data_IF_267302423660
#
_entry.id   IF_267302423660
#
_cell.length_a   1.000
_cell.length_b   1.000
_cell.length_c   1.000
_cell.angle_alpha   90.00
_cell.angle_beta   90.00
_cell.angle_gamma   90.00
#
_symmetry.space_group_name_H-M   'P 1'
#
loop_
_entity.id
_entity.type
_entity.pdbx_description
1 polymer ?
#
# COMPACT_ATOMS: atom_id res chain seq x y z
N UNK A 1 14.08 -0.93 -37.20
CA UNK A 1 13.30 0.01 -37.72
C UNK A 1 12.08 -0.19 -37.03
N UNK A 2 11.03 -0.01 -36.39
CA UNK A 2 9.98 -0.41 -35.91
C UNK A 2 8.96 0.21 -37.14
N UNK A 3 8.00 -0.71 -37.54
CA UNK A 3 7.07 -0.28 -38.90
C UNK A 3 5.73 0.39 -37.96
N UNK A 4 4.91 0.86 -38.90
CA UNK A 4 3.59 0.93 -38.72
C UNK A 4 2.87 -0.25 -38.33
N UNK A 5 3.22 -1.26 -38.30
CA UNK A 5 2.11 -2.80 -38.00
C UNK A 5 2.94 -3.20 -37.12
N UNK A 6 4.48 -3.05 -36.13
CA UNK A 6 4.76 -3.20 -34.79
C UNK A 6 3.77 -2.11 -34.02
N UNK A 7 3.49 -1.22 -34.39
CA UNK A 7 2.79 -0.37 -33.22
C UNK A 7 1.27 -1.22 -33.24
N UNK A 8 0.93 -1.67 -34.13
CA UNK A 8 -0.85 -2.15 -34.10
C UNK A 8 -0.73 -4.26 -33.57
N UNK A 9 0.31 -4.66 -34.02
CA UNK A 9 0.45 -5.75 -33.66
C UNK A 9 0.53 -6.35 -32.53
N UNK A 10 0.90 -7.41 -31.88
CA UNK A 10 1.26 -7.90 -30.56
C UNK A 10 1.12 -7.54 -28.91
N UNK A 11 -0.21 -6.74 -29.17
CA UNK A 11 -1.06 -6.49 -28.09
C UNK A 11 -1.70 -7.94 -27.08
N UNK A 12 -1.65 -7.91 -25.77
CA UNK A 12 -2.62 -8.64 -25.00
C UNK A 12 -3.38 -7.79 -24.07
N UNK A 13 -4.53 -7.95 -24.70
CA UNK A 13 -5.64 -8.02 -24.13
C UNK A 13 -5.41 -7.45 -22.11
N UNK A 14 -5.80 -6.95 -21.65
CA UNK A 14 -6.30 -7.03 -20.22
C UNK A 14 -7.38 -7.39 -20.09
N UNK A 15 -7.60 -8.78 -19.23
CA UNK A 15 -9.46 -9.08 -19.21
C UNK A 15 -9.25 -9.25 -17.91
N UNK A 16 -10.77 -9.01 -17.42
CA UNK A 16 -11.54 -9.00 -16.27
C UNK A 16 -11.76 -10.61 -15.46
N UNK A 17 -11.95 -10.68 -14.36
CA UNK A 17 -12.56 -12.25 -13.81
C UNK A 17 -13.76 -12.36 -14.63
N UNK A 18 -14.11 -13.69 -14.61
CA UNK A 18 -15.21 -14.21 -15.17
C UNK A 18 -16.30 -13.77 -14.04
N UNK A 19 -17.36 -13.07 -14.32
CA UNK A 19 -18.32 -12.45 -13.46
C UNK A 19 -18.02 -11.35 -13.07
N UNK A 20 -17.27 -10.27 -13.39
CA UNK A 20 -17.49 -8.56 -13.42
C UNK A 20 -18.37 -8.29 -13.32
N UNK A 21 -18.88 -7.87 -12.82
CA UNK A 21 -20.53 -7.22 -12.86
C UNK A 21 -20.53 -5.68 -13.29
N UNK A 22 -19.25 -4.66 -13.50
CA UNK A 22 -18.99 -3.24 -14.15
C UNK A 22 -17.76 -3.37 -14.33
N UNK A 23 -17.01 -4.16 -15.63
CA UNK A 23 -15.79 -4.17 -16.25
C UNK A 23 -15.39 -2.54 -16.37
N UNK A 24 -14.45 -2.34 -15.92
CA UNK A 24 -13.64 -1.08 -15.96
C UNK A 24 -12.19 -1.24 -15.55
N UNK A 25 -11.30 -0.12 -15.80
CA UNK A 25 -10.04 0.20 -15.19
C UNK A 25 -9.83 1.35 -15.26
N UNK A 26 -8.90 1.51 -13.78
CA UNK A 26 -8.56 2.33 -12.98
C UNK A 26 -7.06 2.47 -13.15
N UNK A 27 -6.24 3.71 -13.88
CA UNK A 27 -4.86 3.69 -14.11
C UNK A 27 -4.65 4.65 -13.32
N UNK A 28 -3.59 4.47 -12.26
CA UNK A 28 -2.81 5.50 -11.94
C UNK A 28 -0.83 4.69 -11.80
N UNK A 29 -0.37 6.09 -12.26
CA UNK A 29 1.26 6.27 -11.91
C UNK A 29 1.65 6.69 -10.36
N UNK A 30 2.67 6.02 -10.19
CA UNK A 30 3.75 6.93 -9.27
C UNK A 30 5.21 6.79 -9.86
N UNK A 31 6.20 8.03 -9.45
CA UNK A 31 7.54 8.08 -9.47
C UNK A 31 8.00 8.21 -8.41
N UNK A 32 8.73 7.43 -7.91
CA UNK A 32 9.69 7.12 -6.94
C UNK A 32 10.93 7.26 -7.05
N UNK A 33 11.51 8.77 -6.71
CA UNK A 33 13.43 8.83 -7.06
C UNK A 33 13.81 8.20 -5.59
N UNK A 34 15.35 7.58 -6.27
CA UNK A 34 16.39 7.21 -5.42
C UNK A 34 15.81 6.13 -4.66
N UNK A 35 14.79 4.91 -5.21
CA UNK A 35 14.60 3.57 -5.09
C UNK A 35 15.86 2.33 -4.81
N UNK A 36 16.07 1.85 -4.24
CA UNK A 36 17.67 0.93 -3.76
C UNK A 36 17.20 -0.01 -5.06
N UNK A 37 17.92 -0.47 -5.95
CA UNK A 37 17.96 -1.53 -6.70
C UNK A 37 17.89 -2.87 -6.06
N UNK A 38 16.78 -3.64 -6.27
CA UNK A 38 17.02 -4.83 -6.04
C UNK A 38 18.10 -5.88 -6.36
N UNK A 39 19.71 -5.88 -5.46
CA UNK A 39 20.06 -6.84 -6.07
C UNK A 39 20.07 -8.21 -6.47
N UNK A 40 20.24 -8.96 -7.34
CA UNK A 40 19.26 -10.31 -7.90
C UNK A 40 21.06 -10.57 -8.25
N UNK A 41 21.62 -10.67 -6.96
CA UNK A 41 23.49 -11.14 -6.98
C UNK A 41 24.59 -10.73 -7.98
N UNK A 42 25.52 -10.03 -7.66
CA UNK A 42 26.41 -9.33 -8.19
C UNK A 42 27.51 -8.48 -7.57
N UNK A 43 28.71 -8.36 -7.77
CA UNK A 43 29.80 -7.38 -7.05
C UNK A 43 28.96 -6.18 -7.28
N UNK A 44 29.14 -4.91 -6.29
CA UNK A 44 29.17 -3.46 -6.54
C UNK A 44 30.29 -3.34 -8.07
N UNK A 45 29.38 -2.93 -8.93
CA UNK A 45 30.17 -2.64 -9.49
C UNK A 45 30.26 -1.09 -9.74
N UNK A 46 31.30 -0.15 -9.70
CA UNK A 46 31.40 1.19 -9.90
C UNK A 46 31.48 1.64 -11.70
N UNK A 47 30.97 1.88 -12.43
CA UNK A 47 30.64 2.39 -13.48
C UNK A 47 31.09 3.76 -13.59
N UNK A 48 32.37 3.88 -13.78
CA UNK A 48 32.74 5.23 -14.61
C UNK A 48 31.65 6.46 -15.84
N UNK A 49 31.05 5.71 -16.00
CA UNK A 49 30.18 6.11 -17.22
C UNK A 49 29.10 6.88 -16.53
N UNK A 50 29.12 8.81 -16.27
CA UNK A 50 28.25 9.31 -15.71
C UNK A 50 26.58 9.05 -16.45
N UNK A 51 26.64 8.43 -17.38
CA UNK A 51 25.49 8.54 -18.47
C UNK A 51 24.79 7.06 -17.83
N UNK A 52 25.65 6.16 -17.66
CA UNK A 52 25.17 4.58 -17.15
C UNK A 52 24.00 4.58 -16.07
N UNK A 53 23.03 4.21 -16.41
CA UNK A 53 21.62 3.64 -15.61
C UNK A 53 22.03 2.91 -14.55
N UNK A 54 23.47 2.03 -14.73
CA UNK A 54 23.64 0.85 -13.28
C UNK A 54 23.79 1.08 -11.93
N UNK A 55 23.57 2.06 -11.51
CA UNK A 55 23.58 2.33 -10.24
C UNK A 55 22.67 1.39 -9.40
N UNK A 56 23.04 1.57 -7.80
CA UNK A 56 22.49 0.74 -6.95
C UNK A 56 21.29 1.83 -6.41
N UNK A 57 20.90 2.83 -7.07
CA UNK A 57 19.96 3.75 -7.00
C UNK A 57 19.08 4.55 -8.43
N UNK A 58 17.85 3.93 -8.20
CA UNK A 58 16.86 4.64 -9.38
C UNK A 58 15.72 5.27 -9.56
N UNK A 59 15.34 6.04 -10.20
CA UNK A 59 13.68 6.46 -10.57
C UNK A 59 12.98 5.28 -10.76
N UNK A 60 12.23 4.75 -10.20
CA UNK A 60 11.12 3.71 -10.46
C UNK A 60 9.77 4.40 -10.68
N UNK A 61 9.11 4.11 -11.79
CA UNK A 61 8.17 4.10 -12.63
C UNK A 61 7.44 2.63 -11.70
N UNK A 62 6.18 2.95 -11.08
CA UNK A 62 5.21 2.04 -11.09
C UNK A 62 3.64 2.66 -11.97
N UNK A 63 3.21 2.12 -12.43
CA UNK A 63 2.07 1.95 -13.16
C UNK A 63 1.21 0.67 -12.58
N UNK A 64 0.01 1.27 -11.97
CA UNK A 64 -1.41 0.15 -11.47
C UNK A 64 -2.12 0.76 -12.67
N UNK A 65 -3.03 -1.20 -12.75
CA UNK A 65 -4.34 -0.89 -13.50
C UNK A 65 -4.98 -2.04 -12.50
N UNK A 66 -6.40 -1.44 -12.43
CA UNK A 66 -7.38 -2.19 -11.19
C UNK A 66 -8.78 -1.71 -11.80
N UNK A 67 -9.39 -3.11 -11.97
CA UNK A 67 -10.75 -2.78 -11.67
C UNK A 67 -11.21 -2.76 -10.48
N UNK A 68 -12.00 -1.91 -10.17
CA UNK A 68 -13.12 -1.75 -8.86
C UNK A 68 -13.84 -2.60 -8.97
N UNK A 69 -14.54 -3.08 -9.69
CA UNK A 69 -15.61 -4.12 -9.56
C UNK A 69 -15.21 -5.75 -9.31
N UNK A 70 -14.10 -6.10 -10.11
CA UNK A 70 -13.35 -7.30 -10.05
C UNK A 70 -12.44 -7.54 -8.92
N UNK A 71 -12.09 -6.40 -8.76
CA UNK A 71 -10.59 -6.28 -7.94
C UNK A 71 -9.23 -6.95 -8.82
N UNK A 72 -9.23 -6.97 -10.21
CA UNK A 72 -8.35 -7.59 -10.49
C UNK A 72 -7.28 -6.38 -10.83
N UNK A 73 -6.01 -6.70 -10.44
CA UNK A 73 -4.67 -5.70 -10.69
C UNK A 73 -3.83 -6.08 -11.82
N UNK A 74 -2.75 -5.06 -12.22
CA UNK A 74 -1.67 -5.44 -12.94
C UNK A 74 -0.59 -4.24 -12.17
N UNK A 75 0.52 -4.86 -12.07
CA UNK A 75 1.53 -3.56 -11.46
C UNK A 75 2.82 -3.83 -12.77
N UNK A 76 3.06 -2.66 -12.87
CA UNK A 76 4.28 -2.29 -14.39
C UNK A 76 5.42 -1.84 -13.37
N UNK A 77 6.58 -1.71 -13.30
CA UNK A 77 7.60 -1.35 -12.71
C UNK A 77 8.72 -0.95 -13.91
N UNK A 78 9.18 0.05 -14.28
CA UNK A 78 9.58 0.72 -15.03
C UNK A 78 11.43 -0.30 -15.16
N UNK A 79 11.66 -1.66 -14.60
CA UNK A 79 12.83 -2.17 -14.51
C UNK A 79 12.54 -3.22 -14.91
N UNK A 80 11.10 -3.68 -14.39
CA UNK A 80 10.43 -5.15 -14.53
C UNK A 80 9.73 -5.46 -16.07
N UNK A 81 9.24 -6.69 -16.20
CA UNK A 81 8.40 -6.43 -17.25
C UNK A 81 6.98 -6.73 -16.68
N UNK A 82 5.68 -6.88 -17.15
CA UNK A 82 4.52 -6.70 -16.57
C UNK A 82 4.34 -7.75 -15.98
N UNK A 83 4.02 -7.39 -14.39
CA UNK A 83 3.68 -8.35 -13.48
C UNK A 83 2.16 -8.42 -13.29
N UNK A 84 1.56 -9.11 -13.79
CA UNK A 84 -0.09 -9.72 -13.71
C UNK A 84 0.18 -10.68 -12.52
N UNK A 85 -0.48 -9.64 -11.41
CA UNK A 85 -0.84 -10.25 -9.42
C UNK A 85 -2.06 -10.84 -10.21
N UNK A 86 -2.17 -11.60 -9.13
CA UNK A 86 -3.75 -12.03 -8.85
C UNK A 86 -4.24 -11.09 -6.92
N UNK A 87 -4.96 -10.10 -6.86
CA UNK A 87 -5.29 -9.76 -5.77
C UNK A 87 -6.28 -10.36 -4.88
N UNK A 88 -7.56 -11.90 -5.79
CA UNK A 88 -8.07 -12.15 -5.72
C UNK A 88 -8.06 -13.10 -3.71
N UNK A 89 -7.26 -12.66 -3.19
CA UNK A 89 -7.32 -13.23 -2.02
C UNK A 89 -7.60 -12.14 -1.18
N UNK A 90 -8.83 -11.38 -0.24
CA UNK A 90 -8.56 -10.75 0.54
C UNK A 90 -8.28 -10.14 1.41
N UNK A 91 -6.93 -11.09 1.84
CA UNK A 91 -5.68 -10.66 2.51
C UNK A 91 -4.73 -9.90 1.81
N UNK A 92 -5.01 -9.97 0.76
CA UNK A 92 -4.13 -8.79 -0.16
C UNK A 92 -4.38 -7.45 -0.27
N UNK A 93 -5.88 -7.10 0.09
CA UNK A 93 -6.03 -6.07 0.05
C UNK A 93 -5.89 -4.70 -1.28
N UNK A 94 -5.14 -5.49 -1.83
CA UNK A 94 -5.02 -4.12 -2.97
C UNK A 94 -5.93 -4.26 -3.90
N UNK A 95 -6.61 -2.69 -4.89
CA UNK A 95 -7.51 -2.56 -5.24
C UNK A 95 -9.41 -2.75 -4.90
N UNK A 96 -9.43 -3.32 -3.22
CA UNK A 96 -10.57 -3.03 -2.71
C UNK A 96 -10.88 -1.44 -2.55
N UNK A 97 -12.35 -0.98 -2.50
CA UNK A 97 -12.48 -0.06 -1.80
C UNK A 97 -12.31 0.56 -0.10
N UNK A 98 -11.89 1.27 0.31
CA UNK A 98 -11.66 1.40 1.74
C UNK A 98 -12.87 1.04 2.87
N UNK A 99 -12.89 0.73 3.86
CA UNK A 99 -13.88 0.48 4.75
C UNK A 99 -14.15 0.78 5.61
N UNK A 100 -15.50 1.76 5.96
CA UNK A 100 -15.88 2.71 7.45
C UNK A 100 -15.37 1.80 8.21
N UNK A 101 -14.77 2.16 9.14
CA UNK A 101 -15.27 1.64 10.76
C UNK A 101 -14.72 2.60 12.01
N UNK A 102 -15.35 2.84 12.73
CA UNK A 102 -15.19 3.68 14.09
C UNK A 102 -15.40 4.99 13.06
N UNK A 103 -15.45 5.43 12.84
CA UNK A 103 -15.58 6.71 11.73
C UNK A 103 -14.69 7.11 10.61
N UNK A 104 -13.38 6.35 10.64
CA UNK A 104 -12.24 6.09 9.40
C UNK A 104 -12.29 5.37 8.79
N UNK A 105 -11.90 5.81 7.68
CA UNK A 105 -11.87 5.29 6.44
C UNK A 105 -10.02 4.52 6.16
N UNK A 106 -10.07 3.29 6.10
CA UNK A 106 -9.59 1.73 6.33
C UNK A 106 -9.41 1.55 4.92
N UNK A 107 -8.14 2.41 4.21
CA UNK A 107 -7.43 1.89 2.95
C UNK A 107 -6.48 0.54 2.93
N UNK A 108 -7.12 -0.52 2.25
CA UNK A 108 -6.28 -2.18 2.39
C UNK A 108 -4.62 -1.50 2.04
N UNK A 109 -4.22 -1.96 2.52
CA UNK A 109 -2.89 -1.66 1.66
C UNK A 109 -1.96 -2.67 0.62
N UNK A 110 -0.89 -2.40 0.42
CA UNK A 110 -0.35 -3.21 -0.70
C UNK A 110 0.26 -4.32 -0.47
N UNK A 111 0.45 -5.46 -1.31
CA UNK A 111 1.09 -6.49 -0.69
C UNK A 111 3.11 -7.02 -0.48
N UNK A 112 2.52 -6.33 0.99
CA UNK A 112 4.06 -7.07 1.20
C UNK A 112 4.29 -8.46 1.51
N UNK A 113 5.59 -8.65 0.49
CA UNK A 113 5.86 -10.39 0.27
C UNK A 113 5.70 -11.20 2.06
N UNK A 114 4.40 -11.76 1.85
CA UNK A 114 4.57 -12.85 2.75
C UNK A 114 5.18 -13.68 3.67
N UNK A 115 6.07 -12.37 4.14
CA UNK A 115 7.01 -12.82 5.59
C UNK A 115 6.38 -12.92 6.94
N UNK A 116 5.52 -14.07 7.19
CA UNK A 116 5.13 -14.06 8.42
C UNK A 116 3.69 -13.90 8.43
N UNK A 117 3.00 -13.46 7.72
CA UNK A 117 1.61 -13.25 8.03
C UNK A 117 0.98 -14.28 7.43
N UNK A 118 -0.30 -13.97 7.96
CA UNK A 118 -1.28 -15.42 8.12
C UNK A 118 -3.00 -15.47 7.37
N UNK A 119 -3.19 -16.21 6.94
CA UNK A 119 -4.42 -16.05 6.06
C UNK A 119 -5.60 -15.98 6.66
N UNK A 120 -6.36 -14.95 6.60
CA UNK A 120 -7.74 -14.09 7.58
C UNK A 120 -8.77 -13.88 6.06
N UNK A 121 -10.44 -13.52 6.50
CA UNK A 121 -11.03 -13.18 6.11
C UNK A 121 -10.90 -11.53 5.54
N UNK A 122 -9.68 -10.61 6.35
CA UNK A 122 -9.25 -9.27 6.46
C UNK A 122 -7.94 -9.49 5.72
N UNK A 123 -7.69 -8.00 4.90
CA UNK A 123 -6.70 -7.49 4.71
C UNK A 123 -5.49 -7.78 5.72
N UNK A 124 -4.35 -7.61 5.38
CA UNK A 124 -3.37 -7.93 6.01
C UNK A 124 -2.75 -6.47 6.76
N UNK A 125 -2.84 -5.67 6.06
CA UNK A 125 -2.19 -4.09 6.56
C UNK A 125 -3.35 -3.12 5.67
N UNK A 126 -3.94 -1.78 6.62
CA UNK A 126 -4.43 -0.72 6.40
C UNK A 126 -3.89 0.42 6.60
N UNK A 127 -3.89 1.64 5.94
CA UNK A 127 -3.60 2.92 6.26
C UNK A 127 -5.16 3.73 6.86
N UNK A 128 -4.98 4.40 7.50
CA UNK A 128 -6.07 5.08 8.28
C UNK A 128 -6.29 6.34 7.86
N UNK A 129 -7.42 6.88 7.31
CA UNK A 129 -7.49 7.97 6.79
C UNK A 129 -8.73 8.79 7.93
N UNK A 130 -9.00 10.03 7.83
CA UNK A 130 -10.45 10.35 8.41
C UNK A 130 -11.64 10.65 6.83
N UNK A 131 -12.60 10.75 7.08
CA UNK A 131 -13.69 10.49 6.03
C UNK A 131 -13.52 11.73 5.22
N UNK A 132 -14.05 11.42 3.94
CA UNK A 132 -14.24 12.64 3.22
C UNK A 132 -13.00 12.12 1.87
N UNK A 133 -12.27 11.49 2.29
CA UNK A 133 -10.40 11.09 1.57
C UNK A 133 -11.25 9.99 0.18
N UNK A 134 -10.88 10.47 -1.19
CA UNK A 134 -11.13 9.79 -2.20
C UNK A 134 -9.84 9.73 -2.61
N UNK A 135 -9.00 10.19 -2.85
CA UNK A 135 -7.34 9.64 -2.90
C UNK A 135 -6.58 10.17 -2.02
N UNK A 136 -5.78 9.19 -1.57
CA UNK A 136 -5.02 9.13 -0.36
C UNK A 136 -3.84 9.74 -0.66
N UNK A 137 -3.52 10.78 0.64
CA UNK A 137 -2.09 11.47 -0.10
C UNK A 137 -1.58 11.19 1.56
N UNK A 138 -0.13 11.48 1.58
CA UNK A 138 0.72 11.25 3.17
C UNK A 138 -0.11 12.15 4.07
N UNK A 139 -0.13 13.13 3.50
CA UNK A 139 -0.93 14.29 4.90
C UNK A 139 -2.59 13.58 5.43
N UNK A 140 -3.47 12.97 4.08
CA UNK A 140 -4.49 12.49 4.54
C UNK A 140 -3.81 11.42 5.67
N UNK A 141 -3.04 10.47 6.11
CA UNK A 141 -2.66 9.74 6.62
C UNK A 141 -2.80 9.92 7.97
N UNK A 142 -3.77 9.81 8.94
CA UNK A 142 -3.99 9.35 10.43
C UNK A 142 -3.13 8.08 11.44
N UNK A 143 -3.09 7.29 10.69
CA UNK A 143 -2.68 5.77 11.52
C UNK A 143 -2.19 4.71 10.16
N UNK A 144 -1.73 3.61 10.61
CA UNK A 144 -1.93 2.32 10.32
C UNK A 144 -2.19 1.31 10.96
N UNK A 145 -2.88 0.24 10.36
CA UNK A 145 -2.84 -1.12 11.51
C UNK A 145 -2.18 -2.16 10.63
N UNK A 146 -1.92 -3.07 11.39
CA UNK A 146 -0.86 -4.19 10.61
C UNK A 146 -1.10 -5.56 11.59
N UNK A 147 -1.08 -7.05 10.04
CA UNK A 147 -1.61 -7.89 10.96
C UNK A 147 -0.31 -8.73 11.41
N UNK A 148 -0.20 -8.65 13.04
CA UNK A 148 0.84 -9.66 13.67
C UNK A 148 0.93 -11.12 13.80
N UNK A 149 1.63 -11.57 14.79
CA UNK A 149 1.69 -12.56 15.22
C UNK A 149 1.47 -13.08 16.52
N UNK A 150 0.11 -12.74 17.59
CA UNK A 150 -0.20 -13.02 18.96
C UNK A 150 0.95 -14.40 19.49
N UNK A 151 0.39 -14.13 20.91
CA UNK A 151 0.59 -15.26 21.89
C UNK A 151 0.15 -16.87 20.71
N UNK A 152 1.07 -18.24 20.95
CA UNK A 152 0.35 -19.49 20.55
C UNK A 152 0.39 -19.03 18.89
N UNK A 153 0.75 -18.19 18.24
CA UNK A 153 0.85 -17.96 16.90
C UNK A 153 -0.70 -18.11 16.16
N UNK A 154 -1.80 -17.22 17.21
CA UNK A 154 -2.70 -16.61 16.16
C UNK A 154 -2.45 -15.31 15.57
N UNK A 155 -3.38 -14.93 15.43
CA UNK A 155 -3.62 -13.42 14.36
C UNK A 155 -3.96 -12.54 15.41
N UNK A 156 -2.76 -11.54 15.41
CA UNK A 156 -2.61 -10.23 16.65
C UNK A 156 -3.02 -8.85 15.52
N UNK A 157 -3.17 -7.81 16.15
CA UNK A 157 -3.28 -6.36 14.79
C UNK A 157 -2.65 -5.61 15.99
N UNK A 158 -1.08 -4.65 15.32
CA UNK A 158 -0.69 -3.82 15.77
C UNK A 158 -1.67 -2.37 15.46
N UNK A 159 -1.49 -1.37 16.10
CA UNK A 159 -2.09 -0.05 15.12
C UNK A 159 -1.62 1.14 15.82
N UNK A 160 -0.92 1.89 14.63
CA UNK A 160 -0.33 3.17 15.07
C UNK A 160 -1.32 4.15 14.79
N UNK A 161 -1.24 5.86 15.47
CA UNK A 161 -2.20 6.55 15.25
C UNK A 161 -1.55 7.77 15.87
N UNK A 162 -2.35 8.94 15.10
CA UNK A 162 -2.08 10.63 15.36
C UNK A 162 -0.61 10.85 14.56
N UNK A 163 -0.41 11.12 13.07
CA UNK A 163 0.27 11.54 12.54
C UNK A 163 1.84 12.71 13.49
N UNK A 164 2.37 12.09 13.43
CA UNK A 164 3.64 12.74 14.13
C UNK A 164 5.29 12.70 13.10
N UNK A 165 6.03 13.62 12.50
CA UNK A 165 7.20 13.32 12.05
C UNK A 165 8.15 13.22 12.46
N UNK A 166 8.56 12.92 13.92
CA UNK A 166 9.46 12.80 15.16
C UNK A 166 8.80 11.74 15.81
N UNK A 167 7.06 11.15 16.13
CA UNK A 167 6.67 10.04 16.21
C UNK A 167 7.80 8.88 16.29
N UNK A 168 7.51 7.99 17.53
CA UNK A 168 8.36 6.57 17.64
C UNK A 168 8.25 5.70 17.05
N UNK A 169 7.09 5.76 16.59
CA UNK A 169 6.23 4.68 16.25
C UNK A 169 5.93 4.82 14.47
N UNK A 170 6.07 3.41 13.23
CA UNK A 170 5.76 3.81 12.14
C UNK A 170 7.82 3.58 11.65
N UNK A 171 7.57 3.83 10.19
CA UNK A 171 8.41 3.83 9.08
C UNK A 171 8.12 4.76 8.19
N UNK A 172 9.42 5.35 8.26
CA UNK A 172 8.93 6.56 6.83
C UNK A 172 8.93 6.30 5.05
N UNK A 173 7.93 6.71 4.79
CA UNK A 173 7.69 8.45 5.47
C UNK A 173 6.46 9.00 6.56
N UNK A 174 5.86 7.62 7.08
CA UNK A 174 4.38 7.73 7.88
C UNK A 174 5.28 7.14 9.62
N UNK A 175 5.13 8.53 10.40
CA UNK A 175 5.72 8.10 11.95
C UNK A 175 4.57 8.35 12.62
N UNK A 176 4.12 8.40 13.99
CA UNK A 176 3.28 8.48 14.35
C UNK A 176 3.57 8.51 15.93
N UNK A 177 2.77 9.07 16.75
CA UNK A 177 2.80 9.67 17.93
C UNK A 177 2.23 8.58 19.30
N UNK A 178 1.74 7.64 18.39
CA UNK A 178 1.07 6.35 19.21
C UNK A 178 0.73 5.24 19.07
N UNK A 179 1.17 4.43 19.36
CA UNK A 179 1.14 2.73 18.72
C UNK A 179 0.50 1.82 20.05
N UNK A 180 -0.28 0.74 19.40
CA UNK A 180 -0.96 -0.33 20.50
C UNK A 180 -0.34 -1.85 19.60
N UNK A 181 -0.42 -2.89 20.24
CA UNK A 181 0.07 -4.18 19.67
C UNK A 181 -1.03 -5.31 20.10
N UNK A 182 -1.16 -6.97 20.08
CA UNK A 182 -1.76 -7.52 20.22
C UNK A 182 -3.32 -7.10 20.24
N UNK A 183 -3.75 -6.32 19.35
CA UNK A 183 -5.15 -6.26 19.39
C UNK A 183 -6.27 -7.91 18.41
N UNK A 184 -7.15 -7.69 19.19
CA UNK A 184 -7.53 -9.26 18.69
C UNK A 184 -8.22 -8.66 16.83
N UNK A 185 -8.89 -7.78 16.97
CA UNK A 185 -9.67 -7.64 15.29
C UNK A 185 -9.22 -6.09 14.77
N UNK A 186 -9.37 -6.05 13.89
CA UNK A 186 -9.17 -4.73 13.07
C UNK A 186 -10.13 -3.76 13.16
N UNK A 187 -11.26 -4.14 13.51
CA UNK A 187 -12.38 -3.08 14.63
C UNK A 187 -11.61 -2.86 15.88
N UNK A 188 -10.95 -3.46 16.97
CA UNK A 188 -10.30 -3.34 18.17
C UNK A 188 -9.27 -1.96 17.54
N UNK A 189 -8.19 -2.30 16.57
CA UNK A 189 -8.04 -1.79 16.13
C UNK A 189 -8.17 0.02 15.68
N UNK A 190 -9.20 -0.28 14.87
CA UNK A 190 -10.07 1.26 14.49
C UNK A 190 -10.50 1.82 15.53
N UNK A 191 -11.16 1.13 16.62
CA UNK A 191 -11.99 2.32 17.27
C UNK A 191 -10.52 2.47 18.38
N UNK A 192 -9.51 2.00 18.76
CA UNK A 192 -8.39 2.67 19.55
C UNK A 192 -7.79 3.87 18.99
N UNK A 193 -7.51 3.27 17.36
CA UNK A 193 -6.95 4.72 16.41
C UNK A 193 -7.78 5.95 16.50
N UNK A 194 -9.36 5.84 16.64
CA UNK A 194 -10.12 6.64 16.59
C UNK A 194 -10.59 7.51 17.90
N UNK A 195 -10.01 6.94 19.33
CA UNK A 195 -10.05 7.15 20.54
C UNK A 195 -8.64 8.70 20.73
N UNK A 196 -7.43 7.43 20.61
CA UNK A 196 -6.24 8.29 20.12
C UNK A 196 -6.53 9.85 19.31
N UNK A 197 -7.42 9.40 18.27
CA UNK A 197 -6.86 10.92 17.81
C UNK A 197 -8.34 12.13 17.78
N UNK A 198 -9.46 11.90 18.43
CA UNK A 198 -10.23 12.48 19.08
C UNK A 198 -9.53 13.15 20.66
N UNK A 199 -8.51 12.42 21.14
CA UNK A 199 -8.06 13.10 22.40
C UNK A 199 -6.74 13.83 22.53
N UNK A 200 -6.09 13.22 20.80
CA UNK A 200 -5.13 14.73 20.38
C UNK A 200 -5.36 15.80 19.63
N UNK A 201 -6.93 15.65 18.95
CA UNK A 201 -7.56 16.83 18.62
C UNK A 201 -8.56 17.48 19.95
N UNK A 202 -8.46 17.31 20.85
CA UNK A 202 -9.00 17.77 22.29
C UNK A 202 -7.86 18.52 22.65
N UNK A 203 -6.26 18.41 22.97
CA UNK A 203 -5.24 18.88 23.87
C UNK A 203 -4.72 20.25 22.64
N UNK A 204 -4.85 20.26 21.28
CA UNK A 204 -4.79 21.33 20.42
C UNK A 204 -5.40 22.43 20.51
N UNK A 205 -6.61 22.42 20.76
CA UNK A 205 -7.65 23.84 21.05
C UNK A 205 -7.59 24.38 22.41
N UNK A 206 -6.46 24.38 23.58
CA UNK A 206 -6.79 25.18 24.62
C UNK A 206 -5.38 25.98 24.50
N UNK A 207 -5.05 27.34 23.94
CA UNK A 207 -4.15 27.99 23.67
C UNK A 207 -4.98 29.57 22.89
N UNK A 208 -6.26 30.34 24.38
CA UNK A 208 -6.03 31.53 23.68
C UNK A 208 -4.50 32.86 24.53
#
# INVERSE_FOLDING_TARGET
MTTAQSTYLGWDLLVHFKGCEKPSWTVDAKVEDDVFRARHGGEKHECPNEECWHGDRLRRTTVRIVCPSCTRAYMLDSEEELQAGQPKTITKGYGQPPRRMAGLLLWPGEPFWNYGRMSTDEPWDFIVTRPGVTRVTEADVVGSIGQGRGKRGGVCWSVAAVRSDDGPYGLRPLRFAYAENSLRTVAAAAKWAAARLVEAGTTGGGGE
#
